data_IF_437828029114
#
_entry.id   IF_437828029114
#
_cell.length_a   1.000
_cell.length_b   1.000
_cell.length_c   1.000
_cell.angle_alpha   90.00
_cell.angle_beta   90.00
_cell.angle_gamma   90.00
#
_symmetry.space_group_name_H-M   'P 1'
#
loop_
_entity.id
_entity.type
_entity.pdbx_description
1 polymer ?
#
# COMPACT_ATOMS: atom_id res chain seq x y z
N UNK A 1 5.18 -7.02 11.82
CA UNK A 1 4.29 -8.13 11.17
C UNK A 1 5.15 -8.38 9.66
N UNK A 2 5.42 -6.99 9.17
CA UNK A 2 6.79 -7.22 8.12
C UNK A 2 8.31 -8.07 8.27
N UNK A 3 8.81 -7.90 9.01
CA UNK A 3 9.74 -8.92 9.58
C UNK A 3 9.19 -10.49 9.96
N UNK A 4 8.09 -10.90 10.52
CA UNK A 4 8.10 -11.71 10.65
C UNK A 4 7.12 -12.87 8.91
N UNK A 5 6.28 -12.03 8.27
CA UNK A 5 6.13 -12.28 6.49
C UNK A 5 7.57 -12.58 6.26
N UNK A 6 8.62 -11.74 6.15
CA UNK A 6 10.13 -12.09 5.73
C UNK A 6 10.70 -13.30 6.35
N UNK A 7 10.90 -13.12 7.20
CA UNK A 7 11.54 -14.93 8.22
C UNK A 7 11.02 -15.55 8.06
N UNK A 8 9.76 -15.59 8.01
CA UNK A 8 9.12 -17.23 7.24
C UNK A 8 9.26 -17.23 5.79
N UNK A 9 9.13 -16.26 4.79
CA UNK A 9 9.88 -16.41 3.60
C UNK A 9 7.92 -16.45 2.88
N UNK A 10 7.26 -16.23 3.33
CA UNK A 10 5.55 -16.03 3.20
C UNK A 10 5.54 -14.89 2.05
N UNK A 11 4.03 -15.00 1.43
CA UNK A 11 3.70 -14.05 0.36
C UNK A 11 2.58 -13.18 1.48
N UNK A 12 2.13 -12.13 1.50
CA UNK A 12 1.04 -11.34 2.41
C UNK A 12 0.50 -10.33 1.46
N UNK A 13 -0.93 -10.62 1.91
CA UNK A 13 -1.97 -9.50 0.92
C UNK A 13 -2.38 -8.62 2.15
N UNK A 14 -1.85 -7.61 2.77
CA UNK A 14 -2.81 -6.77 3.62
C UNK A 14 -3.55 -5.52 3.08
N UNK A 15 -4.99 -5.23 3.79
CA UNK A 15 -5.74 -4.62 3.65
C UNK A 15 -5.74 -3.71 4.67
N UNK A 16 -5.78 -2.08 4.43
CA UNK A 16 -6.28 -1.21 5.60
C UNK A 16 -6.46 0.24 4.96
N UNK A 17 -7.33 0.63 5.89
CA UNK A 17 -7.21 2.51 5.75
C UNK A 17 -6.55 3.39 5.93
N UNK A 18 -5.03 2.65 6.20
CA UNK A 18 -4.06 3.73 6.72
C UNK A 18 -2.96 3.62 5.67
N UNK A 19 -2.82 4.90 5.41
CA UNK A 19 -1.43 5.00 4.72
C UNK A 19 -0.23 4.43 4.95
N UNK A 20 -0.22 4.86 6.53
CA UNK A 20 1.18 4.35 7.40
C UNK A 20 1.46 3.39 7.30
N UNK A 21 0.69 2.33 7.97
CA UNK A 21 0.72 1.22 8.08
C UNK A 21 1.04 0.22 6.09
N UNK A 22 0.05 0.93 5.31
CA UNK A 22 0.51 -0.20 4.10
C UNK A 22 1.94 0.80 3.52
N UNK A 23 2.46 1.58 4.22
CA UNK A 23 3.93 2.23 3.60
C UNK A 23 4.65 1.44 4.59
N UNK A 24 4.63 1.17 5.79
CA UNK A 24 5.76 0.91 6.68
C UNK A 24 5.93 -0.90 6.38
N UNK A 25 4.90 -1.62 6.08
CA UNK A 25 4.58 -3.11 5.61
C UNK A 25 4.87 -3.30 4.32
N UNK A 26 4.92 -3.02 3.43
CA UNK A 26 4.23 -3.32 1.79
C UNK A 26 5.55 -3.18 0.80
N UNK A 27 5.82 -4.18 0.27
CA UNK A 27 6.64 -3.90 -0.96
C UNK A 27 6.15 -3.29 -2.17
N UNK A 28 4.68 -4.12 -2.35
CA UNK A 28 3.41 -2.72 -3.23
C UNK A 28 2.84 -2.13 -2.52
N UNK A 29 1.83 -1.43 -2.69
CA UNK A 29 0.64 -0.99 -2.58
C UNK A 29 -0.56 -0.74 -3.73
N UNK A 30 -1.13 -0.69 -3.52
CA UNK A 30 -2.52 -0.54 -4.56
C UNK A 30 -3.97 0.20 -3.69
N UNK A 31 -4.01 1.29 -4.17
CA UNK A 31 -5.12 1.99 -3.76
C UNK A 31 -6.06 1.58 -4.95
N UNK A 32 -7.36 1.40 -4.32
CA UNK A 32 -8.54 1.25 -4.35
C UNK A 32 -9.46 2.01 -4.14
N UNK A 33 -10.17 2.46 -4.94
CA UNK A 33 -11.45 3.69 -4.91
C UNK A 33 -12.81 2.61 -5.36
N UNK A 34 -13.94 2.79 -5.03
CA UNK A 34 -14.78 2.35 -5.98
C UNK A 34 -14.47 0.77 -6.88
N UNK A 35 -14.04 -0.09 -6.17
CA UNK A 35 -13.27 -1.16 -6.85
C UNK A 35 -12.49 -1.14 -8.01
N UNK A 36 -11.90 -0.10 -8.14
CA UNK A 36 -11.31 0.34 -9.15
C UNK A 36 -9.76 0.61 -8.48
N UNK A 37 -8.72 0.23 -9.20
CA UNK A 37 -7.33 0.38 -8.56
C UNK A 37 -7.20 1.59 -9.28
N UNK A 38 -6.83 2.48 -8.46
CA UNK A 38 -6.36 4.31 -8.49
C UNK A 38 -5.32 4.31 -9.32
N UNK A 39 -4.02 3.86 -8.73
CA UNK A 39 -2.66 3.86 -8.50
C UNK A 39 -2.08 2.51 -7.72
N UNK A 40 -1.27 1.94 -8.15
CA UNK A 40 -0.38 1.08 -7.85
C UNK A 40 0.87 1.39 -8.24
N UNK A 41 2.18 1.05 -6.96
CA UNK A 41 3.33 1.25 -7.04
C UNK A 41 4.09 0.92 -5.54
N UNK A 42 5.72 1.33 -5.65
CA UNK A 42 6.45 1.18 -4.27
C UNK A 42 5.86 1.76 -3.30
N UNK A 43 5.96 2.16 -2.13
CA UNK A 43 5.72 2.70 -0.83
C UNK A 43 6.22 4.57 -1.40
N UNK A 44 7.68 4.25 -1.61
CA UNK A 44 8.19 5.36 -2.46
C UNK A 44 7.28 6.21 -3.61
N UNK A 45 7.02 5.24 -4.41
CA UNK A 45 6.29 5.71 -5.32
C UNK A 45 4.86 6.62 -5.60
N UNK A 46 4.27 6.01 -4.06
CA UNK A 46 3.38 6.44 -3.76
C UNK A 46 3.57 7.70 -2.45
N UNK A 47 4.61 8.16 -2.23
CA UNK A 47 4.61 8.94 -0.91
C UNK A 47 4.82 10.22 -1.71
N UNK A 48 5.47 10.59 -2.96
CA UNK A 48 5.09 11.72 -3.80
C UNK A 48 4.28 12.01 -4.89
N UNK A 49 3.31 11.67 -4.84
CA UNK A 49 1.85 11.46 -5.67
C UNK A 49 0.70 10.94 -4.48
N UNK A 50 0.41 12.63 -3.71
CA UNK A 50 -0.84 12.19 -2.86
C UNK A 50 -1.89 12.58 -4.14
N UNK A 51 -1.83 11.66 -5.19
CA UNK A 51 -2.79 12.00 -6.24
C UNK A 51 -3.96 11.86 -5.91
N UNK A 52 -4.59 12.97 -6.31
CA UNK A 52 -6.25 13.01 -6.59
C UNK A 52 -6.91 12.34 -5.27
N UNK A 53 -7.44 11.65 -4.38
CA UNK A 53 -8.15 11.39 -3.45
C UNK A 53 -8.69 12.34 -2.16
N UNK A 54 -8.23 13.16 -1.73
CA UNK A 54 -8.87 14.58 -1.40
C UNK A 54 -9.35 15.36 -2.13
N UNK A 55 -9.21 15.45 -3.53
CA UNK A 55 -10.27 16.64 -3.92
C UNK A 55 -11.04 16.17 -5.24
N UNK A 56 -11.45 15.17 -5.57
CA UNK A 56 -13.13 15.51 -6.36
C UNK A 56 -14.05 14.98 -5.45
#
# INVERSE_FOLDING_TARGET
MRELIIKLGLSALMVTHDQNEAMAISDRILLLNNGVIEQQGTPQEMYGSPGDAVRR
#
